data_IF_666858753850
#
_entry.id   IF_666858753850
#
_cell.length_a   1.000
_cell.length_b   1.000
_cell.length_c   1.000
_cell.angle_alpha   90.00
_cell.angle_beta   90.00
_cell.angle_gamma   90.00
#
_symmetry.space_group_name_H-M   'P 1'
#
loop_
_entity.id
_entity.type
_entity.pdbx_description
1 polymer ?
#
# COMPACT_ATOMS: atom_id res chain seq x y z
N UNK A 1 25.61 -0.91 -23.02
CA UNK A 1 24.08 0.00 -22.61
C UNK A 1 23.11 -0.97 -21.75
N UNK A 2 22.53 -1.07 -20.66
CA UNK A 2 21.95 -2.02 -20.61
C UNK A 2 20.56 -1.64 -20.85
N UNK A 3 19.65 -2.50 -21.75
CA UNK A 3 18.72 -2.48 -22.25
C UNK A 3 17.24 -2.40 -21.34
N UNK A 4 16.41 -1.17 -21.38
CA UNK A 4 15.37 -0.75 -20.69
C UNK A 4 14.07 -2.22 -21.08
N UNK A 5 14.77 -3.04 -20.30
CA UNK A 5 13.89 -4.29 -20.03
C UNK A 5 13.08 -4.49 -19.41
N UNK A 6 11.39 -4.58 -19.60
CA UNK A 6 10.38 -4.22 -18.99
C UNK A 6 9.55 -5.22 -18.34
N UNK A 7 10.61 -6.59 -17.83
CA UNK A 7 10.56 -8.00 -17.69
C UNK A 7 11.40 -8.86 -16.68
N UNK A 8 10.95 -9.92 -17.01
CA UNK A 8 12.09 -10.83 -15.79
C UNK A 8 13.12 -11.48 -17.33
N UNK A 9 14.08 -10.70 -17.29
CA UNK A 9 15.15 -11.16 -18.10
C UNK A 9 16.57 -11.45 -17.23
N UNK A 10 17.33 -12.30 -17.43
CA UNK A 10 18.52 -12.56 -17.55
C UNK A 10 19.25 -12.10 -18.84
N UNK A 11 19.95 -10.76 -18.35
CA UNK A 11 21.02 -10.26 -18.87
C UNK A 11 21.95 -10.21 -18.81
N UNK A 12 22.57 -11.98 -19.76
CA UNK A 12 23.40 -12.29 -19.18
C UNK A 12 24.87 -11.90 -19.69
N UNK A 13 25.88 -12.35 -18.94
CA UNK A 13 27.46 -11.80 -19.43
C UNK A 13 27.41 -10.23 -19.42
N UNK A 14 26.63 -9.76 -18.82
CA UNK A 14 27.18 -8.40 -18.94
C UNK A 14 28.26 -7.13 -19.09
N UNK A 15 28.66 -8.43 -17.98
CA UNK A 15 30.38 -7.46 -17.48
C UNK A 15 31.14 -8.77 -17.43
N UNK A 16 32.71 -8.77 -17.57
CA UNK A 16 33.65 -9.50 -17.56
C UNK A 16 34.66 -9.33 -17.34
N UNK A 17 34.99 -10.05 -16.70
CA UNK A 17 36.42 -9.77 -15.66
C UNK A 17 37.81 -10.51 -16.41
N UNK A 18 38.65 -9.78 -16.77
CA UNK A 18 39.73 -11.54 -17.05
C UNK A 18 40.96 -11.21 -16.14
N UNK A 19 41.10 -12.19 -15.74
CA UNK A 19 42.54 -12.64 -14.18
C UNK A 19 43.58 -13.01 -14.90
N UNK A 20 44.80 -13.02 -14.15
CA UNK A 20 45.87 -14.11 -14.64
C UNK A 20 45.98 -14.25 -13.19
N UNK A 21 46.52 -15.66 -13.38
CA UNK A 21 47.34 -16.29 -12.44
C UNK A 21 48.39 -16.86 -12.53
N UNK A 22 49.57 -16.58 -12.03
CA UNK A 22 50.78 -17.06 -11.84
C UNK A 22 51.69 -17.78 -10.80
N UNK A 23 51.62 -18.95 -11.30
CA UNK A 23 52.83 -19.32 -10.24
C UNK A 23 54.07 -19.05 -9.50
N UNK A 24 54.75 -19.86 -8.79
CA UNK A 24 55.65 -19.29 -8.27
C UNK A 24 57.10 -19.53 -9.39
N UNK A 25 56.59 -20.32 -10.33
CA UNK A 25 57.91 -20.84 -11.32
C UNK A 25 57.68 -19.34 -12.75
N UNK A 26 56.65 -18.65 -12.99
CA UNK A 26 56.23 -17.50 -13.79
C UNK A 26 54.95 -18.10 -14.42
N UNK A 27 54.72 -19.34 -14.30
CA UNK A 27 53.57 -20.39 -15.56
C UNK A 27 52.33 -18.96 -15.37
N UNK A 28 51.64 -18.84 -16.39
CA UNK A 28 50.36 -18.27 -16.71
C UNK A 28 49.40 -18.82 -17.04
N UNK A 29 48.20 -18.57 -16.36
CA UNK A 29 47.06 -19.49 -17.25
C UNK A 29 46.01 -17.61 -17.25
N UNK A 30 45.25 -17.25 -17.90
CA UNK A 30 44.29 -16.82 -17.66
C UNK A 30 42.97 -17.15 -17.55
N UNK A 31 41.89 -16.66 -16.75
CA UNK A 31 40.35 -16.95 -16.79
C UNK A 31 39.66 -15.79 -16.63
N UNK A 32 38.33 -16.14 -16.85
CA UNK A 32 37.24 -14.98 -16.85
C UNK A 32 36.21 -15.17 -15.80
N UNK A 33 35.95 -14.18 -15.05
CA UNK A 33 34.78 -14.06 -14.34
C UNK A 33 33.84 -13.36 -15.42
N UNK A 34 32.36 -14.11 -15.08
CA UNK A 34 31.31 -13.55 -15.73
C UNK A 34 30.25 -12.61 -15.14
N UNK A 35 29.57 -11.95 -15.01
CA UNK A 35 28.41 -10.73 -14.21
C UNK A 35 27.50 -11.23 -15.37
N UNK A 36 26.30 -11.87 -14.73
CA UNK A 36 24.89 -11.56 -14.76
C UNK A 36 23.93 -10.93 -14.36
N UNK A 37 23.32 -10.08 -14.93
CA UNK A 37 22.03 -9.01 -14.47
C UNK A 37 20.87 -9.67 -14.13
N UNK A 38 20.32 -10.02 -13.10
CA UNK A 38 19.17 -10.78 -13.19
C UNK A 38 17.93 -9.51 -13.02
N UNK A 39 17.21 -9.23 -13.89
CA UNK A 39 15.80 -7.87 -14.25
C UNK A 39 14.95 -8.77 -13.64
N UNK A 40 14.28 -7.81 -12.28
CA UNK A 40 12.92 -8.46 -11.67
C UNK A 40 12.39 -7.19 -11.39
N UNK A 41 10.95 -7.95 -11.80
CA UNK A 41 9.84 -7.26 -11.64
C UNK A 41 9.40 -7.13 -10.17
N UNK A 42 8.63 -5.99 -9.57
CA UNK A 42 8.34 -6.20 -8.45
C UNK A 42 6.97 -6.46 -8.34
N UNK A 43 6.73 -7.16 -6.75
CA UNK A 43 5.79 -7.77 -6.21
C UNK A 43 4.77 -7.66 -5.34
N UNK A 44 3.84 -6.68 -5.60
CA UNK A 44 2.81 -6.17 -4.69
C UNK A 44 1.95 -7.82 -4.21
N UNK A 45 1.12 -7.06 -2.75
CA UNK A 45 -0.01 -7.96 -2.49
C UNK A 45 -0.72 -6.72 -1.86
N UNK A 46 -2.12 -7.61 -2.23
CA UNK A 46 -3.46 -6.49 -2.26
C UNK A 46 -3.28 -6.42 -0.09
N UNK A 47 -3.84 -5.62 0.00
CA UNK A 47 -3.86 -5.11 1.26
C UNK A 47 -5.47 -4.67 1.67
N UNK A 48 -5.83 -5.24 3.01
CA UNK A 48 -7.28 -4.79 3.00
C UNK A 48 -7.27 -4.29 4.62
N UNK A 49 -8.48 -3.46 5.44
CA UNK A 49 -8.90 -2.82 6.36
C UNK A 49 -10.36 -2.41 7.06
N UNK A 50 -10.26 -2.05 7.77
CA UNK A 50 -11.48 -1.91 8.44
C UNK A 50 -11.81 -0.70 9.04
N UNK A 51 -12.72 -0.27 9.26
CA UNK A 51 -13.00 1.04 10.12
C UNK A 51 -14.51 1.52 10.44
N UNK A 52 -14.91 1.88 11.14
CA UNK A 52 -16.52 1.91 11.97
C UNK A 52 -16.61 3.31 10.94
N UNK A 53 -17.80 3.68 10.88
CA UNK A 53 -18.25 5.02 9.65
C UNK A 53 -17.74 6.05 11.19
N UNK A 54 -17.44 7.46 10.51
CA UNK A 54 -17.01 8.65 10.87
C UNK A 54 -15.83 8.22 11.72
N UNK A 55 -15.11 7.49 11.85
CA UNK A 55 -13.86 6.91 12.44
C UNK A 55 -12.55 6.96 10.97
N UNK A 56 -11.48 6.88 11.54
CA UNK A 56 -10.26 6.58 10.85
C UNK A 56 -9.63 5.68 11.27
N UNK A 57 -9.02 5.21 10.08
CA UNK A 57 -7.89 3.97 10.21
C UNK A 57 -6.36 4.15 9.41
N UNK A 58 -5.27 3.74 9.98
CA UNK A 58 -4.01 3.98 9.56
C UNK A 58 -3.30 2.95 8.93
N UNK A 59 -2.62 2.29 8.03
CA UNK A 59 -1.62 1.53 7.75
C UNK A 59 -0.22 1.89 6.76
N UNK A 60 -0.08 0.79 6.21
CA UNK A 60 1.15 0.83 5.31
C UNK A 60 0.68 0.12 4.30
N UNK A 61 0.37 0.06 2.81
CA UNK A 61 0.29 -0.78 2.22
C UNK A 61 1.58 -1.82 1.51
N UNK A 62 2.95 -1.18 1.94
CA UNK A 62 3.97 -1.83 1.97
C UNK A 62 4.58 -3.18 2.68
N UNK A 63 4.12 -3.18 3.70
CA UNK A 63 4.54 -3.91 5.00
C UNK A 63 3.37 -5.02 5.66
N UNK A 64 2.12 -4.08 5.85
CA UNK A 64 0.74 -5.10 6.52
C UNK A 64 0.68 -6.01 5.70
N UNK A 65 0.57 -6.81 6.52
CA UNK A 65 0.20 -8.61 5.93
C UNK A 65 1.52 -9.10 5.24
N UNK A 66 1.28 -9.14 3.92
CA UNK A 66 2.43 -9.85 3.31
C UNK A 66 3.03 -8.84 2.49
N UNK A 67 4.55 -8.48 3.06
CA UNK A 67 5.26 -7.25 2.56
C UNK A 67 5.28 -7.61 1.09
N UNK A 68 5.09 -5.65 0.59
CA UNK A 68 5.47 -5.99 -1.09
C UNK A 68 6.93 -6.18 -1.33
N UNK A 69 7.74 -6.66 -2.32
CA UNK A 69 8.66 -7.27 -2.77
C UNK A 69 9.04 -6.29 -4.02
N UNK A 70 10.30 -4.98 -3.82
CA UNK A 70 10.93 -3.92 -5.10
C UNK A 70 11.51 -4.62 -5.74
N UNK A 71 12.14 -6.01 -5.59
CA UNK A 71 13.11 -6.70 -6.68
C UNK A 71 14.40 -5.94 -5.96
N UNK A 72 15.64 -6.50 -6.96
CA UNK A 72 17.13 -5.79 -6.48
C UNK A 72 17.51 -4.41 -6.65
N UNK A 73 16.49 -3.46 -7.63
CA UNK A 73 16.75 -2.32 -8.02
C UNK A 73 16.06 -1.24 -6.73
N UNK A 74 15.36 -1.98 -5.79
CA UNK A 74 14.99 -1.20 -4.98
C UNK A 74 13.64 -0.36 -5.56
N UNK A 75 13.60 1.03 -4.69
CA UNK A 75 12.57 1.54 -4.66
C UNK A 75 12.31 2.68 -5.84
N UNK A 76 11.47 2.90 -6.74
CA UNK A 76 11.37 3.86 -7.65
C UNK A 76 12.28 4.99 -7.08
N UNK A 77 13.14 6.43 -7.55
CA UNK A 77 12.90 7.38 -7.11
C UNK A 77 11.50 8.38 -6.06
N UNK A 78 12.14 8.90 -5.14
CA UNK A 78 11.10 9.74 -4.27
C UNK A 78 9.78 8.43 -3.67
N UNK A 79 10.21 7.35 -3.48
CA UNK A 79 9.16 6.16 -2.94
C UNK A 79 9.13 4.79 -3.57
N UNK A 80 8.23 3.98 -2.91
CA UNK A 80 7.84 2.84 -4.01
C UNK A 80 6.38 2.55 -4.44
N UNK A 81 5.91 3.75 -3.41
CA UNK A 81 4.26 3.56 -4.00
C UNK A 81 4.30 4.76 -4.98
N UNK A 82 4.37 4.49 -6.33
CA UNK A 82 3.74 5.72 -7.45
C UNK A 82 2.34 5.91 -8.07
N UNK A 83 2.00 5.46 -7.57
CA UNK A 83 0.20 5.73 -7.73
C UNK A 83 -0.50 5.20 -6.95
N UNK A 84 -1.91 6.20 -7.08
CA UNK A 84 -3.23 5.51 -6.65
C UNK A 84 -4.38 5.97 -7.24
N UNK A 85 -5.40 5.31 -7.32
CA UNK A 85 -6.47 5.42 -7.99
C UNK A 85 -8.00 4.89 -6.99
N UNK A 86 -9.36 5.54 -7.38
CA UNK A 86 -10.46 4.43 -7.25
C UNK A 86 -10.60 3.20 -8.11
N UNK A 87 -11.76 2.49 -7.62
CA UNK A 87 -11.87 1.06 -8.16
C UNK A 87 -10.70 -0.30 -7.63
N UNK A 88 -11.19 -1.16 -8.74
CA UNK A 88 -10.56 -2.51 -8.57
C UNK A 88 -9.74 -3.16 -9.70
N UNK A 89 -9.34 -1.87 -10.76
CA UNK A 89 -8.56 -2.23 -12.13
C UNK A 89 -7.41 -2.62 -11.77
N UNK A 90 -6.70 -3.73 -11.95
CA UNK A 90 -5.21 -3.86 -11.54
C UNK A 90 -4.27 -4.24 -12.67
N UNK A 91 -5.00 -3.68 -14.23
CA UNK A 91 -4.89 -4.34 -15.54
C UNK A 91 -4.24 -3.37 -15.83
N UNK A 92 -4.23 -2.33 -15.39
CA UNK A 92 -3.54 -0.79 -16.06
C UNK A 92 -2.77 0.04 -14.75
N UNK A 93 -1.23 0.37 -14.60
CA UNK A 93 -0.80 0.94 -13.47
C UNK A 93 -1.63 2.39 -13.39
N UNK A 94 -1.71 2.41 -12.15
CA UNK A 94 -1.87 4.15 -11.67
C UNK A 94 -0.70 4.65 -11.50
N UNK A 95 -0.94 6.07 -11.58
CA UNK A 95 0.13 7.19 -11.66
C UNK A 95 0.15 8.52 -10.79
N UNK A 96 0.53 8.86 -9.53
CA UNK A 96 0.40 10.03 -8.91
C UNK A 96 -1.25 9.79 -7.73
N UNK A 97 -1.92 11.04 -7.99
CA UNK A 97 -2.71 10.92 -6.37
C UNK A 97 -2.05 10.56 -5.26
N UNK A 98 -0.74 11.00 -5.02
CA UNK A 98 0.15 10.19 -3.69
C UNK A 98 0.12 11.79 -2.80
N UNK A 99 -0.38 11.63 -1.36
CA UNK A 99 -0.22 12.52 -0.58
C UNK A 99 -1.60 14.02 -0.76
N UNK A 100 -1.25 14.75 0.04
CA UNK A 100 -2.08 16.40 -0.58
C UNK A 100 -3.75 16.05 0.01
N UNK A 101 -4.57 16.24 -0.66
CA UNK A 101 -6.27 16.20 -0.24
C UNK A 101 -6.47 15.39 -0.48
N UNK A 102 -5.70 13.42 -0.53
CA UNK A 102 -6.61 12.42 -0.46
C UNK A 102 -7.45 12.47 -1.75
N UNK A 103 -8.50 10.99 -2.13
CA UNK A 103 -8.74 10.63 -2.65
C UNK A 103 -9.93 10.04 -2.29
N UNK A 104 -11.28 10.92 -2.65
CA UNK A 104 -12.16 10.75 -2.68
C UNK A 104 -12.81 9.22 -2.56
N UNK A 105 -13.33 7.99 -1.96
CA UNK A 105 -13.94 6.23 -2.26
C UNK A 105 -15.39 6.81 -1.88
N UNK A 106 -16.35 6.18 -1.84
CA UNK A 106 -17.46 6.17 -1.67
C UNK A 106 -18.29 5.97 -0.85
N UNK A 107 -17.30 6.12 0.60
CA UNK A 107 -17.54 5.79 1.91
C UNK A 107 -16.49 7.01 2.65
N UNK A 108 -15.82 7.36 2.14
CA UNK A 108 -14.30 8.17 2.93
C UNK A 108 -13.44 8.27 2.22
N UNK A 109 -12.50 9.01 2.56
CA UNK A 109 -11.02 9.54 1.91
C UNK A 109 -10.25 8.95 2.20
N UNK A 110 -9.24 8.66 1.31
CA UNK A 110 -7.73 7.89 1.53
C UNK A 110 -7.02 8.89 1.03
N UNK A 111 -6.26 8.98 1.92
CA UNK A 111 -4.53 9.74 1.97
C UNK A 111 -3.41 8.42 1.60
N UNK A 112 -2.81 8.15 0.97
CA UNK A 112 -1.51 7.25 0.68
C UNK A 112 -0.41 8.09 0.21
N UNK A 113 0.59 7.63 0.94
CA UNK A 113 1.75 8.23 0.70
C UNK A 113 2.82 7.73 -0.27
N UNK A 114 3.97 7.95 -0.82
CA UNK A 114 5.02 7.55 -2.13
C UNK A 114 5.78 6.26 -0.70
N UNK A 115 5.65 6.78 0.61
CA UNK A 115 6.43 5.73 1.66
C UNK A 115 5.62 3.92 2.23
N UNK A 116 4.52 4.16 1.29
CA UNK A 116 3.28 3.45 1.55
C UNK A 116 2.13 3.40 2.82
N UNK A 117 2.92 4.72 3.62
CA UNK A 117 1.53 4.91 4.66
C UNK A 117 0.47 5.59 4.11
N UNK A 118 -0.31 5.02 4.77
CA UNK A 118 -1.87 5.75 4.79
C UNK A 118 -2.70 6.12 5.44
N UNK A 119 -3.51 6.85 5.54
CA UNK A 119 -4.50 6.90 6.33
C UNK A 119 -6.37 7.38 5.64
N UNK A 120 -7.23 6.51 5.99
CA UNK A 120 -8.41 6.48 5.77
C UNK A 120 -9.36 7.09 6.66
N UNK A 121 -10.08 8.17 6.21
CA UNK A 121 -11.02 9.01 7.39
C UNK A 121 -12.53 8.58 6.48
N UNK A 122 -13.26 7.29 7.48
CA UNK A 122 -14.88 7.40 6.65
C UNK A 122 -15.64 8.09 7.07
N UNK A 123 -16.69 8.53 6.05
CA UNK A 123 -17.30 9.29 6.34
C UNK A 123 -18.39 9.32 7.40
N UNK A 124 -19.06 9.85 8.44
CA UNK A 124 -20.40 9.54 9.07
C UNK A 124 -21.51 9.40 8.66
N UNK A 125 -22.00 7.97 8.84
CA UNK A 125 -23.96 8.06 8.32
C UNK A 125 -23.52 7.70 6.97
N UNK A 126 -22.18 6.98 6.54
CA UNK A 126 -21.58 6.57 4.92
C UNK A 126 -22.48 5.37 4.74
N UNK A 127 -23.45 4.51 5.37
CA UNK A 127 -23.35 3.17 5.44
C UNK A 127 -24.84 2.86 6.23
N UNK A 128 -25.65 2.10 5.57
CA UNK A 128 -26.22 1.35 6.74
C UNK A 128 -26.94 0.30 6.60
N UNK A 129 -25.39 -0.95 5.86
CA UNK A 129 -24.82 -2.17 6.30
C UNK A 129 -23.10 -1.98 6.24
N UNK A 130 -22.69 -2.96 6.49
CA UNK A 130 -21.29 -2.94 5.96
C UNK A 130 -20.78 -2.82 4.75
N UNK A 131 -19.52 -1.87 3.98
CA UNK A 131 -19.64 -1.68 2.70
C UNK A 131 -18.03 -1.73 2.79
N UNK A 132 -17.79 -1.68 0.82
CA UNK A 132 -16.36 -1.30 1.21
C UNK A 132 -16.18 -0.71 0.13
N UNK A 133 -15.23 0.40 0.52
CA UNK A 133 -14.32 1.11 -0.56
C UNK A 133 -13.12 0.67 -0.95
N UNK A 134 -13.08 0.42 -2.79
CA UNK A 134 -11.49 -0.14 -3.37
C UNK A 134 -10.92 1.11 -3.96
N UNK A 135 -9.94 0.99 -3.56
CA UNK A 135 -8.49 1.42 -4.44
C UNK A 135 -7.82 0.71 -4.90
N UNK A 136 -6.91 0.86 -5.98
CA UNK A 136 -5.62 0.61 -6.89
C UNK A 136 -4.50 1.27 -6.72
N UNK A 137 -3.43 0.48 -5.98
CA UNK A 137 -2.12 1.27 -5.99
C UNK A 137 -1.26 0.35 -6.64
N UNK A 138 -0.13 1.41 -7.28
CA UNK A 138 1.03 0.75 -8.38
C UNK A 138 2.00 0.95 -7.64
N UNK A 139 2.95 0.19 -7.15
CA UNK A 139 4.68 0.15 -6.47
C UNK A 139 5.37 0.14 -8.06
N UNK A 140 6.58 0.90 -7.72
CA UNK A 140 7.52 0.94 -9.00
C UNK A 140 8.77 0.67 -8.00
N UNK A 141 9.95 0.15 -9.43
CA UNK A 141 11.39 -0.17 -8.63
C UNK A 141 11.69 0.61 -9.44
N UNK A 142 13.52 0.56 -9.43
CA UNK A 142 14.56 1.53 -9.18
C UNK A 142 14.42 1.85 -10.96
N UNK A 143 14.21 0.99 -11.68
CA UNK A 143 14.22 1.22 -13.31
C UNK A 143 13.31 1.29 -14.05
N UNK A 144 12.05 1.19 -13.28
CA UNK A 144 10.66 1.55 -13.76
C UNK A 144 9.86 0.71 -14.22
N UNK A 145 9.87 -1.24 -13.42
CA UNK A 145 8.55 -1.94 -13.46
C UNK A 145 7.68 -1.67 -12.40
N UNK A 146 7.11 -2.50 -13.04
CA UNK A 146 5.54 -1.93 -12.07
C UNK A 146 4.70 -3.18 -11.48
N UNK A 147 3.79 -3.30 -10.57
CA UNK A 147 3.03 -3.99 -9.58
C UNK A 147 2.16 -3.25 -9.01
N UNK A 148 0.93 -3.94 -9.61
CA UNK A 148 -0.82 -3.44 -9.11
C UNK A 148 -1.70 -4.23 -8.37
N UNK A 149 -1.91 -3.29 -7.74
CA UNK A 149 -3.21 -4.60 -6.99
C UNK A 149 -3.52 -3.44 -5.88
N UNK A 150 -5.12 -4.09 -5.11
CA UNK A 150 -5.64 -3.48 -4.25
C UNK A 150 -5.77 -3.52 -2.94
N UNK A 151 -6.01 -1.85 -2.81
CA UNK A 151 -6.28 -1.66 -1.16
C UNK A 151 -8.04 -1.48 -1.01
N UNK A 152 -8.50 -2.59 -0.17
CA UNK A 152 -9.95 -2.97 0.30
C UNK A 152 -10.00 -2.30 1.86
N UNK A 153 -10.75 -1.28 1.63
CA UNK A 153 -11.23 -0.67 3.28
C UNK A 153 -12.67 -1.04 3.58
N UNK A 154 -12.78 -1.99 4.33
CA UNK A 154 -14.72 -1.72 4.77
C UNK A 154 -14.87 -0.66 5.62
N UNK A 155 -16.07 -0.29 5.20
CA UNK A 155 -16.62 1.08 6.42
C UNK A 155 -17.70 -0.30 7.22
N UNK A 156 -17.67 -0.31 8.27
CA UNK A 156 -18.26 -0.53 9.30
C UNK A 156 -19.85 -0.10 9.81
N UNK A 157 -20.91 -0.44 9.85
CA UNK A 157 -22.17 0.43 9.82
C UNK A 157 -22.27 0.48 11.70
N UNK A 158 -22.82 1.53 12.24
CA UNK A 158 -22.43 1.71 13.84
C UNK A 158 -23.82 1.94 13.64
N UNK A 159 -24.54 1.17 15.00
CA UNK A 159 -26.46 1.65 14.66
C UNK A 159 -25.92 2.34 16.57
N UNK A 160 -26.36 3.52 16.59
CA UNK A 160 -26.64 4.12 17.80
C UNK A 160 -27.66 3.72 18.38
N UNK A 161 -27.73 2.80 19.66
CA UNK A 161 -29.08 2.40 20.40
C UNK A 161 -29.47 3.49 21.71
N UNK A 162 -29.74 4.63 21.36
CA UNK A 162 -30.38 5.83 22.42
C UNK A 162 -30.92 4.51 23.15
N UNK A 163 -30.55 4.55 24.83
CA UNK A 163 -30.95 4.49 25.73
C UNK A 163 -32.32 5.50 26.08
N UNK A 164 -33.38 5.14 25.97
CA UNK A 164 -33.92 6.42 27.01
C UNK A 164 -33.96 5.64 28.43
N UNK A 165 -33.70 6.31 29.22
CA UNK A 165 -33.88 6.15 30.87
C UNK A 165 -34.87 6.84 31.63
N UNK A 166 -36.11 6.60 31.43
CA UNK A 166 -36.85 7.26 32.56
C UNK A 166 -36.67 7.67 34.14
N UNK A 167 -36.46 8.96 34.10
CA UNK A 167 -35.62 9.23 35.57
C UNK A 167 -37.35 9.41 36.38
N UNK A 168 -37.92 8.52 37.14
CA UNK A 168 -39.01 8.80 38.10
C UNK A 168 -38.39 9.57 39.27
N UNK A 169 -39.11 10.44 39.10
CA UNK A 169 -38.95 11.54 40.26
C UNK A 169 -40.22 11.21 41.44
N UNK A 170 -39.57 11.19 42.81
CA UNK A 170 -40.54 10.76 43.87
C UNK A 170 -41.24 12.01 44.56
N UNK A 171 -42.23 12.14 44.61
CA UNK A 171 -42.90 13.70 45.32
C UNK A 171 -42.47 14.22 47.01
N UNK A 172 -42.21 13.15 47.06
CA UNK A 172 -42.27 12.43 48.86
C UNK A 172 -40.71 14.13 49.31
N UNK A 173 -40.25 14.89 48.40
CA UNK A 173 -39.26 15.58 48.60
C UNK A 173 -39.63 17.23 48.51
N UNK A 174 -41.19 17.32 48.13
CA UNK A 174 -42.24 18.89 47.67
C UNK A 174 -42.95 19.21 48.65
N UNK A 175 -42.54 20.52 49.50
CA UNK A 175 -43.13 20.68 50.65
C UNK A 175 -44.19 20.89 50.06
N UNK A 176 -45.23 20.94 48.96
CA UNK A 176 -46.64 21.47 48.59
C UNK A 176 -46.95 20.29 47.58
N UNK A 177 -47.65 18.97 48.28
CA UNK A 177 -48.75 18.19 47.65
C UNK A 177 -49.81 19.17 46.81
N UNK A 178 -49.89 18.68 45.47
CA UNK A 178 -51.01 19.39 44.55
C UNK A 178 -52.55 18.92 45.51
N UNK A 179 -53.08 19.83 45.73
CA UNK A 179 -54.81 19.86 45.80
C UNK A 179 -55.06 20.12 44.31
#
# INVERSE_FOLDING_TARGET
GATLNNGITTEQDKDSFTYTVTDAHGNTTTGTILVDIVDDVPSAYANTNSVSEGAQVSGNVLSDGTPDVLGADGAAPGGAVTGVATGSNVSNPVSGNLGGAGIAGQYGTLVLNANGTYTYTANPNAVTTNAVDHFVYTITDGDGDTSTVTLDITVNNVTVTASDTDALVYEKGLPAGSD
#
